data_IF_697604754875
#
_entry.id   IF_697604754875
#
_cell.length_a   1.000
_cell.length_b   1.000
_cell.length_c   1.000
_cell.angle_alpha   90.00
_cell.angle_beta   90.00
_cell.angle_gamma   90.00
#
_symmetry.space_group_name_H-M   'P 1'
#
loop_
_entity.id
_entity.type
_entity.pdbx_description
1 polymer ?
#
# COMPACT_ATOMS: atom_id res chain seq x y z
N UNK A 1 3.27 11.36 0.49
CA UNK A 1 2.36 11.17 0.01
C UNK A 1 1.19 10.82 1.52
N UNK A 2 0.13 11.63 1.75
CA UNK A 2 -0.49 11.17 2.69
C UNK A 2 -1.72 10.74 2.15
N UNK A 3 -2.29 8.87 2.47
CA UNK A 3 -3.25 8.16 2.07
C UNK A 3 -3.94 8.02 3.13
N UNK A 4 -5.69 6.96 3.26
CA UNK A 4 -5.56 6.14 3.87
C UNK A 4 -5.87 4.84 3.38
N UNK A 5 -6.02 3.61 4.20
CA UNK A 5 -5.80 2.07 3.94
C UNK A 5 -7.23 2.20 3.47
N UNK A 6 -7.15 1.28 2.54
CA UNK A 6 -9.22 1.17 2.01
C UNK A 6 -9.80 -0.42 1.95
N UNK A 7 -8.04 -0.92 1.73
CA UNK A 7 -7.92 -2.29 1.80
C UNK A 7 -6.89 -3.73 1.65
N UNK A 8 -7.02 -4.49 1.76
CA UNK A 8 -5.68 -5.11 1.13
C UNK A 8 -6.05 -6.73 0.71
N UNK A 9 -5.13 -6.37 -0.60
CA UNK A 9 -5.26 -7.93 -1.54
C UNK A 9 -3.75 -8.55 -0.86
N UNK A 10 -4.04 -10.14 -0.89
CA UNK A 10 -2.96 -11.25 -0.73
C UNK A 10 -3.12 -11.82 -1.42
N UNK A 11 -2.09 -12.18 -2.43
CA UNK A 11 -1.82 -13.12 -3.61
C UNK A 11 -1.03 -14.06 -3.26
N UNK A 12 -1.54 -15.47 -3.38
CA UNK A 12 0.13 -16.16 -2.89
C UNK A 12 -0.11 -17.10 -4.08
N UNK A 13 1.05 -17.72 -4.59
CA UNK A 13 0.90 -19.37 -5.86
C UNK A 13 2.87 -18.87 -6.21
N UNK A 14 2.29 -19.77 -7.47
CA UNK A 14 3.65 -19.98 -7.96
C UNK A 14 3.65 -20.07 -9.55
N UNK A 15 4.68 -19.20 -10.49
CA UNK A 15 4.58 -19.14 -11.83
C UNK A 15 5.81 -19.46 -12.16
N UNK A 16 5.76 -20.26 -13.21
CA UNK A 16 6.92 -20.83 -13.53
C UNK A 16 8.73 -21.64 -12.79
N UNK A 17 7.84 -22.05 -11.35
CA UNK A 17 8.82 -22.53 -10.16
C UNK A 17 9.32 -21.69 -9.59
N UNK A 18 8.56 -20.77 -9.52
CA UNK A 18 8.96 -18.94 -8.78
C UNK A 18 7.59 -18.79 -8.10
N UNK A 19 7.67 -19.10 -6.38
CA UNK A 19 6.97 -18.79 -5.75
C UNK A 19 6.76 -17.00 -5.94
N UNK A 20 5.30 -17.08 -5.92
CA UNK A 20 4.90 -15.34 -6.78
C UNK A 20 3.66 -15.14 -5.21
N UNK A 21 4.46 -14.83 -4.24
CA UNK A 21 3.82 -14.38 -3.22
C UNK A 21 3.59 -12.70 -2.94
N UNK A 22 2.42 -11.90 -3.47
CA UNK A 22 2.34 -10.39 -3.30
C UNK A 22 0.96 -9.56 -2.30
N UNK A 23 1.21 -8.97 -1.82
CA UNK A 23 0.54 -7.88 -1.39
C UNK A 23 0.22 -6.81 -2.28
N UNK A 24 -0.85 -6.40 -2.20
CA UNK A 24 -1.55 -5.50 -2.70
C UNK A 24 -2.36 -4.49 -1.85
N UNK A 25 -1.97 -2.84 -1.68
CA UNK A 25 -2.63 -1.87 -0.53
C UNK A 25 -2.97 -1.03 -1.29
N UNK A 26 -4.89 -1.28 -1.47
CA UNK A 26 -5.79 0.06 -1.91
C UNK A 26 -5.88 1.18 -1.05
N UNK A 27 -5.47 2.34 -1.42
CA UNK A 27 -5.08 3.48 -0.64
C UNK A 27 -6.15 4.84 -1.10
N UNK A 28 -6.72 5.66 -0.37
CA UNK A 28 -6.81 6.54 -0.76
C UNK A 28 -6.65 8.05 -0.61
N UNK A 29 -6.75 9.04 -1.39
CA UNK A 29 -5.78 10.29 -1.10
C UNK A 29 -7.15 11.37 -0.92
N UNK A 30 -7.62 12.74 -0.33
CA UNK A 30 -8.20 13.71 -0.51
C UNK A 30 -8.34 14.44 -1.64
N UNK A 31 -9.07 14.48 -2.57
CA UNK A 31 -9.55 14.99 -4.08
C UNK A 31 -8.36 16.54 -3.63
N UNK A 32 -7.63 16.89 -4.38
CA UNK A 32 -6.66 18.54 -4.16
C UNK A 32 -7.91 19.09 -5.29
N UNK A 33 -8.88 19.17 -5.78
CA UNK A 33 -9.72 19.90 -7.16
C UNK A 33 -10.55 20.63 -5.90
N UNK A 34 -10.82 21.83 -5.85
CA UNK A 34 -12.01 22.32 -5.42
C UNK A 34 -13.34 22.80 -5.73
N UNK A 35 -13.79 21.80 -6.62
CA UNK A 35 -15.09 21.26 -6.90
C UNK A 35 -15.24 19.78 -6.44
N UNK A 36 -14.62 18.96 -5.89
CA UNK A 36 -14.92 17.96 -5.83
C UNK A 36 -14.25 17.23 -3.91
N UNK A 37 -15.16 17.62 -3.28
CA UNK A 37 -15.51 16.89 -2.00
C UNK A 37 -15.41 15.44 -2.19
N UNK A 38 -14.47 14.46 -1.84
CA UNK A 38 -14.07 13.19 -2.09
C UNK A 38 -12.49 12.54 -1.84
N UNK A 39 -12.47 11.62 -2.28
CA UNK A 39 -11.39 10.50 -1.97
C UNK A 39 -10.91 10.22 -3.31
N UNK A 40 -9.82 10.45 -3.55
CA UNK A 40 -9.67 9.70 -4.64
C UNK A 40 -8.52 8.41 -4.66
N UNK A 41 -9.00 7.30 -5.24
CA UNK A 41 -8.32 6.00 -4.63
C UNK A 41 -6.67 6.54 -5.63
N UNK A 42 -5.57 5.83 -5.13
CA UNK A 42 -4.41 5.94 -5.65
C UNK A 42 -4.53 4.26 -6.38
N UNK A 43 -3.61 4.85 -7.43
CA UNK A 43 -3.79 3.83 -8.85
C UNK A 43 -3.10 2.30 -7.96
N UNK A 44 -4.53 1.17 -7.85
CA UNK A 44 -4.18 -0.01 -7.57
C UNK A 44 -2.70 -0.88 -7.75
N UNK A 45 -2.37 -0.77 -9.37
CA UNK A 45 -1.17 -1.12 -9.96
C UNK A 45 -0.04 -0.74 -9.55
N UNK A 46 0.26 0.74 -9.11
CA UNK A 46 1.32 1.28 -8.26
C UNK A 46 1.50 0.51 -6.47
N UNK A 47 0.97 -0.22 -6.35
CA UNK A 47 0.43 -0.33 -4.79
C UNK A 47 0.61 -1.82 -4.56
N UNK A 48 1.53 -2.16 -5.67
CA UNK A 48 1.85 -3.89 -5.33
C UNK A 48 3.07 -3.54 -4.96
N UNK A 49 3.30 -4.82 -4.33
CA UNK A 49 4.93 -5.38 -4.10
C UNK A 49 4.68 -7.06 -3.12
N UNK A 50 6.06 -7.63 -3.32
CA UNK A 50 6.48 -8.66 -2.89
C UNK A 50 6.56 -9.07 -1.09
N UNK A 51 5.92 -10.09 -0.30
CA UNK A 51 5.36 -9.88 0.86
C UNK A 51 6.95 -9.82 1.55
N UNK A 52 8.15 -10.62 0.60
CA UNK A 52 9.27 -10.25 1.63
C UNK A 52 10.18 -9.04 0.97
N UNK A 53 9.41 -7.96 0.84
CA UNK A 53 9.71 -6.26 0.71
C UNK A 53 9.12 -5.96 2.05
N UNK A 54 8.37 -6.36 2.43
CA UNK A 54 7.49 -5.56 3.94
C UNK A 54 8.68 -4.93 4.41
N UNK A 55 9.86 -5.44 5.25
CA UNK A 55 10.80 -5.40 6.22
C UNK A 55 11.56 -4.46 5.60
N UNK A 56 11.56 -4.08 4.02
CA UNK A 56 12.75 -2.86 3.24
C UNK A 56 11.46 -1.76 3.42
N UNK A 57 10.19 -1.75 4.05
CA UNK A 57 9.25 -1.00 2.50
C UNK A 57 8.71 0.15 3.95
N UNK A 58 8.71 -0.62 5.42
CA UNK A 58 8.32 -0.16 6.34
C UNK A 58 8.80 -0.77 7.83
N UNK A 59 9.24 0.35 9.01
CA UNK A 59 9.57 -0.13 9.86
C UNK A 59 8.28 -0.60 11.21
N UNK A 60 7.27 -0.11 10.75
CA UNK A 60 6.03 0.04 11.59
C UNK A 60 4.85 -1.30 11.54
N UNK A 61 5.32 -1.98 10.36
CA UNK A 61 4.64 -2.93 10.06
C UNK A 61 5.78 -4.55 10.15
N UNK A 62 5.48 -5.19 10.94
CA UNK A 62 6.25 -6.42 11.15
C UNK A 62 6.25 -7.49 9.82
N UNK A 63 4.78 -7.63 9.73
CA UNK A 63 4.64 -8.49 8.63
C UNK A 63 3.47 -8.28 7.51
N UNK A 64 3.07 -8.85 6.71
CA UNK A 64 1.99 -8.53 5.88
C UNK A 64 0.63 -8.69 6.15
N UNK A 65 0.49 -9.65 7.18
CA UNK A 65 -0.48 -9.93 8.00
C UNK A 65 -1.20 -8.60 9.07
N UNK A 66 0.06 -7.95 9.10
CA UNK A 66 -0.81 -6.85 10.36
C UNK A 66 -1.45 -5.47 9.28
N UNK A 67 -0.89 -5.37 8.00
CA UNK A 67 -1.88 -4.45 7.30
C UNK A 67 -3.47 -4.85 6.81
N UNK A 68 -3.87 -6.08 7.15
CA UNK A 68 -5.13 -6.26 7.46
C UNK A 68 -5.89 -5.67 8.80
N UNK A 69 -5.14 -5.21 9.57
CA UNK A 69 -5.67 -4.83 10.85
C UNK A 69 -5.76 -3.20 10.84
N UNK A 70 -5.07 -2.73 9.97
CA UNK A 70 -4.49 -1.21 10.17
C UNK A 70 -5.73 -0.72 8.78
N UNK A 71 -6.86 -1.39 8.39
CA UNK A 71 -7.67 -0.89 7.38
C UNK A 71 -8.18 0.28 7.67
N UNK A 72 -8.50 1.58 7.67
CA UNK A 72 -9.16 2.91 7.54
C UNK A 72 -7.52 4.25 8.97
N UNK A 73 -6.40 3.30 8.45
CA UNK A 73 -5.36 4.25 9.03
C UNK A 73 -4.99 4.91 8.02
N UNK A 74 -4.25 5.89 8.46
CA UNK A 74 -3.42 6.83 7.57
C UNK A 74 -2.09 6.88 7.38
N UNK A 75 -1.26 6.28 6.37
CA UNK A 75 -0.10 6.25 5.69
C UNK A 75 0.28 7.23 5.03
N UNK A 76 1.52 7.65 5.73
CA UNK A 76 2.78 8.09 4.24
C UNK A 76 3.62 7.36 3.65
N UNK A 77 3.06 7.56 2.48
CA UNK A 77 3.59 6.84 1.13
C UNK A 77 4.81 7.54 0.10
N UNK A 78 5.59 6.40 -0.41
CA UNK A 78 6.57 7.33 -1.77
C UNK A 78 6.25 6.17 -2.81
N UNK A 79 6.59 6.63 -3.99
CA UNK A 79 6.38 5.92 -5.20
C UNK A 79 8.36 6.08 -6.00
N UNK A 80 8.60 5.24 -6.49
CA UNK A 80 9.64 5.38 -6.89
C UNK A 80 9.53 6.02 -8.25
N UNK A 81 10.95 6.21 -9.39
CA UNK A 81 10.67 7.00 -10.28
C UNK A 81 10.12 5.83 -11.82
N UNK A 82 9.51 4.54 -11.14
CA UNK A 82 8.74 3.91 -11.93
C UNK A 82 7.94 3.96 -11.72
N UNK A 83 7.01 4.22 -10.14
CA UNK A 83 5.73 4.65 -9.95
C UNK A 83 5.40 3.24 -9.41
N UNK A 84 6.37 2.01 -9.03
CA UNK A 84 6.22 1.04 -7.81
C UNK A 84 6.25 1.54 -6.35
N UNK A 85 5.39 1.30 -5.41
CA UNK A 85 5.61 1.94 -4.35
C UNK A 85 7.10 1.64 -3.17
N UNK A 86 7.10 2.41 -2.93
CA UNK A 86 8.65 2.62 -2.17
C UNK A 86 9.06 2.45 -0.96
N UNK A 87 8.22 3.32 -0.30
CA UNK A 87 7.91 3.12 1.56
C UNK A 87 6.63 3.49 1.92
N UNK A 88 6.28 2.57 2.94
CA UNK A 88 5.12 2.90 3.79
C UNK A 88 5.42 3.65 5.36
N UNK A 89 4.94 4.88 5.71
CA UNK A 89 5.45 4.85 7.17
C UNK A 89 3.75 5.16 8.17
N UNK A 90 3.48 4.38 8.96
CA UNK A 90 2.39 4.91 9.44
C UNK A 90 2.02 6.00 9.91
N UNK A 91 1.12 7.01 10.29
CA UNK A 91 1.09 8.27 10.95
C UNK A 91 0.29 7.92 11.90
N UNK A 92 0.71 7.98 13.26
CA UNK A 92 0.02 8.20 14.66
C UNK A 92 -0.29 9.46 14.74
N UNK A 93 -1.87 9.14 14.58
CA UNK A 93 -2.43 10.86 15.07
C UNK A 93 -2.80 10.35 17.00
#
# INVERSE_FOLDING_TARGET
MIVKLIGVAHKCGEYQGRQYDKIQLYFTKPCTSDESAGEEVVTPRSTYFPTNKVPSLTNDVKSFHDFFSMIGMSFDVSFDQYANLDSIRLIHE
#
